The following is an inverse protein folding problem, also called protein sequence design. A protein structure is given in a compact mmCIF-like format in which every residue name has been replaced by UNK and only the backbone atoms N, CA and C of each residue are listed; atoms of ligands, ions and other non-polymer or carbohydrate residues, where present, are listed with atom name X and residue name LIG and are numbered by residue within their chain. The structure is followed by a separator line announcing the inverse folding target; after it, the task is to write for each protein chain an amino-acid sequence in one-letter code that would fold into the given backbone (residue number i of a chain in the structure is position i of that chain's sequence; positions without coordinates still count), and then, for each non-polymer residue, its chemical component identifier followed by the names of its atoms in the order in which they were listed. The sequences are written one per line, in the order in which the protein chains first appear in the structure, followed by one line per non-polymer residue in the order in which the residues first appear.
data_IF_138900327027
#
_entry.id   IF_138900327027
#
_cell.length_a   1.000
_cell.length_b   1.000
_cell.length_c   1.000
_cell.angle_alpha   90.00
_cell.angle_beta   90.00
_cell.angle_gamma   90.00
#
_symmetry.space_group_name_H-M   'P 1'
#
loop_
_entity.id
_entity.type
_entity.pdbx_description
1 polymer ?
#
# COMPACT_ATOMS: atom_id res chain seq x y z
N UNK A 1 -22.47 0.16 4.05
CA UNK A 1 -21.81 1.14 3.96
C UNK A 1 -20.02 1.31 4.54
N UNK A 2 -19.38 2.25 4.47
CA UNK A 2 -17.61 1.80 4.78
C UNK A 2 -17.49 1.25 5.65
N UNK A 3 -18.72 2.00 6.94
CA UNK A 3 -18.49 1.34 8.55
C UNK A 3 -18.89 0.32 8.67
N UNK A 4 -19.76 -0.60 8.21
CA UNK A 4 -20.24 -1.46 7.90
C UNK A 4 -19.03 -2.66 7.36
N UNK A 5 -18.23 -2.13 6.13
CA UNK A 5 -17.46 -3.20 5.55
C UNK A 5 -16.10 -3.45 6.78
N UNK A 6 -15.88 -1.88 7.34
CA UNK A 6 -14.98 -2.14 8.34
C UNK A 6 -15.27 -3.07 10.00
N UNK A 7 -16.38 -3.15 9.97
CA UNK A 7 -16.74 -4.01 10.91
C UNK A 7 -16.72 -5.43 10.61
N UNK A 8 -17.00 -5.78 9.28
CA UNK A 8 -16.99 -6.97 8.88
C UNK A 8 -15.48 -7.22 8.62
N UNK A 9 -14.61 -6.44 8.36
CA UNK A 9 -13.28 -6.89 8.48
C UNK A 9 -12.52 -7.03 9.83
N UNK A 10 -13.04 -6.44 11.03
CA UNK A 10 -12.66 -6.67 11.96
C UNK A 10 -13.35 -8.20 12.67
N UNK A 11 -14.38 -8.74 12.37
CA UNK A 11 -14.65 -9.64 12.71
C UNK A 11 -14.73 -10.96 12.23
N UNK A 12 -14.56 -10.63 10.56
CA UNK A 12 -13.50 -11.28 9.78
C UNK A 12 -11.87 -11.93 10.57
N UNK A 13 -11.61 -11.07 11.14
CA UNK A 13 -10.42 -10.79 11.51
C UNK A 13 -10.41 -11.51 13.05
N UNK A 14 -11.08 -11.19 13.49
CA UNK A 14 -11.51 -12.58 14.99
C UNK A 14 -12.10 -13.89 14.57
N UNK A 15 -13.04 -14.23 13.67
CA UNK A 15 -13.31 -15.13 13.51
C UNK A 15 -11.84 -16.49 12.74
N UNK A 16 -11.13 -15.83 11.99
CA UNK A 16 -10.22 -16.61 11.34
C UNK A 16 -9.28 -16.87 12.23
N UNK A 17 -8.86 -16.72 13.93
CA UNK A 17 -8.41 -17.44 15.11
C UNK A 17 -9.32 -18.07 15.90
N UNK A 18 -10.38 -18.65 15.89
CA UNK A 18 -10.81 -19.65 16.19
C UNK A 18 -11.23 -21.05 15.81
N UNK A 19 -10.86 -21.80 17.17
CA UNK A 19 -10.69 -23.27 17.01
C UNK A 19 -12.17 -23.79 15.63
N UNK A 20 -11.62 -24.29 15.01
CA UNK A 20 -12.12 -24.99 13.97
C UNK A 20 -11.72 -24.39 12.36
N UNK A 21 -10.76 -23.88 12.19
CA UNK A 21 -11.02 -23.02 10.80
C UNK A 21 -10.62 -24.05 9.95
N UNK A 22 -10.99 -24.35 8.75
CA UNK A 22 -10.29 -24.75 7.62
C UNK A 22 -8.93 -25.14 7.39
N UNK A 23 -7.97 -23.60 7.82
CA UNK A 23 -7.00 -23.72 7.56
C UNK A 23 -6.11 -24.33 8.67
N UNK A 24 -6.69 -25.53 9.49
CA UNK A 24 -5.84 -26.12 10.93
C UNK A 24 -5.15 -25.06 12.32
N UNK A 25 -4.53 -25.11 12.78
CA UNK A 25 -4.07 -24.76 14.18
C UNK A 25 -3.37 -23.43 13.62
N UNK A 26 -2.44 -23.47 12.65
CA UNK A 26 -1.64 -22.55 12.68
C UNK A 26 -2.50 -21.18 12.29
N UNK A 27 -1.98 -19.91 12.93
CA UNK A 27 -2.30 -18.76 12.89
C UNK A 27 -2.33 -18.09 11.62
N UNK A 28 -3.60 -18.50 10.69
CA UNK A 28 -3.58 -17.26 9.56
C UNK A 28 -3.37 -16.24 9.92
N UNK A 29 -2.40 -15.23 9.07
CA UNK A 29 -2.22 -14.33 9.12
C UNK A 29 -3.09 -13.27 9.09
N UNK A 30 -3.40 -12.12 9.45
CA UNK A 30 -5.13 -11.57 9.18
C UNK A 30 -4.70 -10.79 7.87
N UNK A 31 -4.03 -10.26 7.37
CA UNK A 31 -3.76 -9.21 6.58
C UNK A 31 -3.84 -10.13 5.02
N UNK A 32 -3.48 -10.70 4.89
CA UNK A 32 -3.12 -11.59 3.83
C UNK A 32 -4.16 -12.44 3.86
N UNK A 33 -4.81 -13.30 4.63
CA UNK A 33 -6.10 -14.56 4.72
C UNK A 33 -5.59 -15.67 3.80
N UNK A 34 -5.91 -16.93 3.72
CA UNK A 34 -5.80 -17.85 2.98
C UNK A 34 -5.32 -17.99 1.94
N UNK A 35 -5.34 -16.77 0.88
CA UNK A 35 -4.90 -16.73 -0.04
C UNK A 35 -3.28 -16.09 -0.61
N UNK A 36 -3.00 -15.75 0.56
CA UNK A 36 -1.58 -14.74 0.51
C UNK A 36 -1.62 -13.47 -0.28
N UNK A 37 -0.94 -12.49 -0.49
CA UNK A 37 -0.13 -12.13 -1.42
C UNK A 37 0.13 -12.58 -2.72
N UNK A 38 -0.37 -11.87 -3.88
CA UNK A 38 0.13 -12.09 -4.98
C UNK A 38 1.70 -12.04 -5.44
N UNK A 39 2.15 -10.82 -4.71
CA UNK A 39 3.65 -10.29 -4.74
C UNK A 39 3.53 -9.78 -3.47
N UNK A 40 4.97 -9.63 -3.02
CA UNK A 40 5.82 -9.14 -1.61
C UNK A 40 5.57 -7.58 -2.15
N UNK A 41 5.38 -6.57 -0.91
CA UNK A 41 4.71 -5.50 -1.25
C UNK A 41 6.35 -4.73 -0.11
N UNK A 42 7.19 -3.47 -1.12
CA UNK A 42 8.02 -3.05 -0.30
C UNK A 42 7.51 -1.68 0.61
N UNK A 43 7.65 -1.47 2.04
CA UNK A 43 7.64 -0.36 2.00
C UNK A 43 8.41 0.60 2.30
N UNK A 44 9.04 1.48 2.08
CA UNK A 44 9.83 2.48 2.76
C UNK A 44 9.69 3.89 2.76
N UNK A 45 10.24 4.00 3.89
CA UNK A 45 10.07 5.16 4.24
C UNK A 45 11.58 6.48 4.46
N UNK A 46 11.00 7.67 4.09
CA UNK A 46 12.29 8.73 3.81
C UNK A 46 11.81 9.42 4.85
N UNK A 47 13.15 10.50 5.13
CA UNK A 47 13.12 11.90 5.91
C UNK A 47 13.42 13.01 4.93
N UNK A 48 12.97 13.91 4.21
CA UNK A 48 13.49 14.59 3.92
C UNK A 48 14.88 15.53 4.73
N UNK A 49 15.79 15.88 3.87
CA UNK A 49 15.98 16.00 2.42
C UNK A 49 16.60 14.67 2.03
N UNK A 50 16.67 13.67 2.49
CA UNK A 50 17.46 12.08 2.12
C UNK A 50 16.63 11.67 1.35
N UNK A 51 17.08 10.72 0.49
CA UNK A 51 16.23 9.26 -0.09
C UNK A 51 17.30 8.27 -0.60
N UNK A 52 18.02 7.94 0.45
CA UNK A 52 18.58 6.82 0.49
C UNK A 52 18.19 5.41 0.33
N UNK A 53 16.14 5.84 0.46
CA UNK A 53 15.66 3.66 0.10
C UNK A 53 15.02 4.17 -1.02
N UNK A 54 14.90 5.34 -1.80
CA UNK A 54 14.54 5.61 -3.08
C UNK A 54 13.04 5.15 -3.21
N UNK A 55 12.55 5.93 -2.53
CA UNK A 55 11.15 6.03 -2.17
C UNK A 55 9.86 5.88 -3.04
N UNK A 56 10.39 7.08 -4.29
CA UNK A 56 10.11 6.49 -5.78
C UNK A 56 9.67 4.90 -6.57
N UNK A 57 11.03 4.20 -5.68
CA UNK A 57 11.38 3.03 -6.34
C UNK A 57 9.99 2.21 -5.69
N UNK A 58 9.19 2.03 -4.37
CA UNK A 58 8.83 0.90 -3.78
C UNK A 58 7.86 0.83 -3.95
N UNK A 59 6.76 -0.13 -3.44
CA UNK A 59 4.76 -0.25 -3.73
C UNK A 59 4.19 1.04 -2.67
N UNK A 60 5.08 1.30 -1.74
CA UNK A 60 4.74 2.30 -0.43
C UNK A 60 5.82 3.11 0.01
N UNK A 61 5.85 4.54 -0.59
CA UNK A 61 6.81 5.14 -0.32
C UNK A 61 5.63 6.59 0.81
N UNK A 62 6.63 6.60 1.75
CA UNK A 62 6.33 7.25 2.95
C UNK A 62 7.44 8.33 3.07
N UNK A 63 6.94 9.45 2.75
CA UNK A 63 7.51 11.02 2.99
C UNK A 63 7.43 11.40 3.91
N UNK A 64 8.36 11.67 5.35
CA UNK A 64 8.10 11.70 6.71
C UNK A 64 7.70 13.77 6.20
N UNK A 65 6.89 13.96 6.83
CA UNK A 65 6.77 15.40 7.38
C UNK A 65 7.05 15.99 8.63
N UNK A 66 8.19 16.95 8.77
CA UNK A 66 8.62 16.96 10.08
C UNK A 66 8.22 18.66 10.22
N UNK A 67 7.82 18.97 11.22
CA UNK A 67 7.41 19.99 12.28
C UNK A 67 7.47 20.35 13.71
N UNK A 68 8.40 21.26 14.14
CA UNK A 68 9.06 21.52 15.58
C UNK A 68 9.76 20.07 16.18
N UNK A 69 10.72 19.44 15.10
CA UNK A 69 11.56 18.36 15.19
C UNK A 69 10.59 17.44 15.50
N UNK A 70 9.37 16.98 15.05
CA UNK A 70 8.42 15.89 14.94
C UNK A 70 7.91 15.13 13.93
N UNK A 71 7.82 14.10 13.52
CA UNK A 71 7.04 13.87 11.95
C UNK A 71 5.42 13.92 12.67
N UNK A 72 5.00 14.88 11.94
CA UNK A 72 3.07 15.17 12.03
C UNK A 72 2.85 13.68 10.75
N UNK A 73 3.42 13.21 10.13
CA UNK A 73 2.31 12.77 9.20
C UNK A 73 3.69 12.55 7.77
N UNK A 74 2.95 11.67 6.48
CA UNK A 74 3.77 11.08 5.73
C UNK A 74 3.08 11.98 4.46
N UNK A 75 3.75 12.26 3.77
CA UNK A 75 2.91 12.23 1.78
C UNK A 75 3.63 10.69 1.57
N UNK A 76 2.04 10.35 1.24
CA UNK A 76 1.89 8.58 0.84
C UNK A 76 1.93 8.51 -0.95
N UNK A 77 3.31 8.02 -1.25
CA UNK A 77 3.64 7.18 -2.57
C UNK A 77 3.25 5.92 -2.66
N UNK A 78 2.24 5.83 -3.98
CA UNK A 78 1.85 4.26 -4.36
C UNK A 78 2.29 4.07 -5.97
N UNK A 79 2.85 2.81 -6.10
CA UNK A 79 3.01 2.10 -7.03
C UNK A 79 4.24 2.06 -8.05
N UNK A 80 5.48 2.67 -7.06
CA UNK A 80 6.33 2.43 -7.51
C UNK A 80 7.62 1.25 -7.72
N UNK A 81 8.56 0.91 -8.81
CA UNK A 81 9.10 -0.51 -8.88
C UNK A 81 9.51 -0.37 -10.41
N UNK A 82 11.06 -0.37 -10.06
CA UNK A 82 12.14 -0.18 -11.49
C UNK A 82 12.34 -1.72 -12.03
N UNK A 83 11.67 -2.50 -11.67
CA UNK A 83 12.11 -3.86 -11.91
C UNK A 83 11.49 -4.22 -13.72
N UNK A 84 11.70 -4.62 -14.39
CA UNK A 84 11.23 -5.02 -15.65
C UNK A 84 12.21 -6.66 -15.65
N UNK A 85 10.78 -7.20 -16.32
CA UNK A 85 11.74 -8.93 -17.31
C UNK A 85 12.56 -8.49 -18.30
N UNK A 86 13.23 -8.83 -18.72
CA UNK A 86 13.65 -8.84 -20.41
C UNK A 86 13.05 -9.47 -21.20
N UNK A 87 12.75 -8.52 -22.55
CA UNK A 87 12.02 -9.33 -23.86
C UNK A 87 10.30 -9.23 -23.43
N UNK A 88 10.04 -8.62 -22.10
CA UNK A 88 8.36 -8.36 -22.00
C UNK A 88 8.14 -7.05 -21.71
N UNK A 89 7.94 -6.35 -22.96
CA UNK A 89 6.88 -5.51 -23.00
C UNK A 89 6.06 -5.09 -22.49
N UNK A 90 5.08 -6.24 -21.65
CA UNK A 90 4.22 -5.85 -20.46
C UNK A 90 4.87 -5.39 -19.17
N UNK A 91 5.71 -5.40 -18.99
CA UNK A 91 6.64 -5.20 -17.91
C UNK A 91 7.16 -3.93 -18.09
N UNK A 92 7.37 -3.15 -16.98
CA UNK A 92 8.21 -1.61 -17.36
C UNK A 92 8.21 -1.02 -15.78
N UNK A 93 9.26 0.36 -16.12
CA UNK A 93 9.56 0.83 -14.96
C UNK A 93 8.12 1.51 -14.35
N UNK A 94 7.82 1.75 -13.46
CA UNK A 94 7.49 2.99 -12.84
C UNK A 94 7.20 3.59 -11.81
N UNK A 95 7.25 5.11 -11.06
CA UNK A 95 7.60 6.14 -9.80
C UNK A 95 6.77 6.33 -10.02
N UNK A 96 6.68 5.73 -7.89
CA UNK A 96 5.47 5.84 -7.14
C UNK A 96 4.72 7.45 -7.65
N UNK A 97 3.19 6.98 -7.68
CA UNK A 97 2.68 7.95 -7.71
C UNK A 97 2.15 9.04 -5.94
N UNK A 98 2.27 10.44 -6.34
CA UNK A 98 1.78 10.90 -5.18
C UNK A 98 0.36 11.29 -4.79
N UNK A 99 -0.42 10.56 -3.69
CA UNK A 99 -1.72 10.40 -3.50
C UNK A 99 -1.87 11.76 -2.35
N UNK A 100 -1.52 12.06 -1.83
CA UNK A 100 -1.52 13.05 -0.77
C UNK A 100 -0.97 13.01 0.86
N UNK A 101 -1.32 13.64 1.38
CA UNK A 101 -0.67 14.00 2.91
C UNK A 101 -1.79 13.04 4.11
N UNK A 102 -1.06 12.28 5.15
CA UNK A 102 -1.87 11.26 6.08
C UNK A 102 -0.93 11.31 7.47
N UNK A 103 -2.03 11.47 8.55
CA UNK A 103 -0.78 11.71 9.36
C UNK A 103 -0.67 10.32 9.91
N UNK A 104 0.49 11.14 11.23
CA UNK A 104 1.26 9.81 11.79
C UNK A 104 0.74 8.74 12.25
N UNK A 105 -0.14 8.62 13.03
CA UNK A 105 -1.39 7.66 13.39
C UNK A 105 -2.00 6.85 12.33
N UNK A 106 -2.81 7.31 11.37
CA UNK A 106 -3.26 6.89 10.09
C UNK A 106 -2.38 5.79 9.41
N UNK A 107 -0.80 6.37 9.37
CA UNK A 107 -0.01 5.32 8.42
C UNK A 107 -0.19 3.53 8.60
N UNK A 108 -0.01 3.25 9.67
CA UNK A 108 -0.40 2.11 9.86
C UNK A 108 -1.52 1.10 8.66
N UNK A 109 -3.04 1.48 9.45
CA UNK A 109 -3.98 1.67 8.68
C UNK A 109 -4.31 1.59 7.32
N UNK A 110 -3.62 2.98 6.84
CA UNK A 110 -3.33 3.14 5.35
C UNK A 110 -2.48 2.11 4.83
N UNK A 111 -1.41 1.89 5.45
CA UNK A 111 -0.34 0.65 4.60
C UNK A 111 -1.21 -0.56 4.34
N UNK A 112 -1.77 -1.07 5.67
CA UNK A 112 -2.37 -2.04 5.88
C UNK A 112 -3.68 -2.06 4.66
N UNK A 113 -4.42 -1.25 4.46
CA UNK A 113 -5.58 -1.26 3.21
C UNK A 113 -5.38 -1.47 2.26
N UNK A 114 -4.11 -0.71 1.77
CA UNK A 114 -3.28 -0.53 0.38
C UNK A 114 -2.80 -2.41 0.10
N UNK A 115 -2.07 -3.01 1.09
CA UNK A 115 -1.92 -4.07 0.96
C UNK A 115 -3.20 -5.39 0.45
N UNK A 116 -3.89 -4.80 1.40
CA UNK A 116 -5.60 -5.27 1.32
C UNK A 116 -6.36 -5.15 -0.10
N UNK A 117 -6.28 -4.41 -0.81
CA UNK A 117 -6.72 -3.64 -2.27
C UNK A 117 -5.72 -4.56 -2.85
N UNK A 118 -4.41 -4.97 -2.76
CA UNK A 118 -3.75 -5.44 -3.53
C UNK A 118 -3.85 -6.78 -3.60
N UNK A 119 -3.79 -7.54 -2.31
CA UNK A 119 -4.25 -9.15 -1.83
C UNK A 119 -5.39 -9.10 -2.75
N UNK A 120 -7.03 -8.30 -2.92
CA UNK A 120 -7.60 -8.88 -3.56
C UNK A 120 -7.68 -8.46 -5.35
N UNK A 121 -7.51 -7.39 -5.50
CA UNK A 121 -7.17 -6.97 -6.74
C UNK A 121 -5.99 -7.46 -7.94
N UNK A 122 -4.77 -7.87 -7.27
CA UNK A 122 -3.68 -8.46 -7.82
C UNK A 122 -3.34 -9.33 -8.59
N UNK A 123 -3.15 -9.74 -10.10
CA UNK A 123 -2.80 -10.54 -10.70
C UNK A 123 -1.99 -11.88 -9.89
N UNK A 124 -2.74 -12.69 -10.01
CA UNK A 124 -2.28 -14.03 -9.03
C UNK A 124 -2.08 -14.74 -10.59
N UNK A 125 -2.64 -14.75 -11.91
CA UNK A 125 -2.26 -15.77 -12.73
C UNK A 125 -0.96 -15.48 -13.43
N UNK A 126 -0.64 -14.61 -13.45
CA UNK A 126 0.49 -13.82 -13.89
C UNK A 126 1.39 -13.20 -12.87
N UNK A 127 2.43 -14.00 -12.60
CA UNK A 127 3.83 -13.78 -11.64
C UNK A 127 4.55 -12.69 -11.77
N UNK A 128 5.25 -12.17 -13.29
CA UNK A 128 5.68 -11.42 -13.93
C UNK A 128 4.75 -9.66 -13.98
N UNK A 129 3.49 -9.59 -13.63
CA UNK A 129 2.21 -8.68 -13.52
C UNK A 129 1.56 -8.27 -12.30
N UNK A 130 1.89 -9.42 -11.01
CA UNK A 130 1.98 -9.87 -10.18
C UNK A 130 2.06 -8.26 -8.68
N UNK A 131 2.92 -7.03 -9.67
CA UNK A 131 3.06 -6.20 -8.52
C UNK A 131 2.12 -4.93 -8.26
N UNK A 132 1.70 -3.82 -7.00
CA UNK A 132 1.28 -3.19 -7.33
C UNK A 132 1.13 -2.17 -7.92
N UNK A 133 1.96 -1.92 -8.93
CA UNK A 133 2.22 -0.76 -10.08
C UNK A 133 1.12 -1.22 -11.36
N UNK A 134 1.27 -2.51 -11.30
CA UNK A 134 -0.02 -2.78 -12.66
C UNK A 134 -1.10 -2.87 -11.84
N UNK A 135 -1.59 -3.61 -11.04
CA UNK A 135 -2.98 -3.13 -10.22
C UNK A 135 -3.41 -1.69 -10.19
N UNK A 136 -2.07 -0.76 -9.68
CA UNK A 136 -2.95 0.67 -9.97
C UNK A 136 -3.17 1.17 -11.32
N UNK A 137 -2.34 1.07 -12.16
CA UNK A 137 -2.22 1.00 -13.51
C UNK A 137 -4.13 0.56 -14.57
N UNK A 138 -3.87 -0.68 -14.02
CA UNK A 138 -4.84 -1.45 -14.38
C UNK A 138 -6.55 -1.08 -13.95
N UNK A 139 -6.48 -0.39 -12.90
CA UNK A 139 -7.11 0.31 -12.18
C UNK A 139 -8.12 1.67 -12.26
N UNK A 140 -7.09 2.24 -12.24
CA UNK A 140 -6.52 4.13 -12.54
C UNK A 140 -6.00 4.25 -10.83
N UNK A 141 -5.50 5.27 -11.19
CA UNK A 141 -5.00 5.77 -9.87
C UNK A 141 -5.88 6.08 -8.69
N UNK A 142 -6.99 7.28 -9.91
CA UNK A 142 -8.44 7.64 -8.69
C UNK A 142 -9.17 6.48 -8.95
N UNK A 143 -9.59 5.66 -9.25
CA UNK A 143 -10.22 4.50 -8.67
C UNK A 143 -10.07 3.98 -7.20
N UNK A 144 -8.53 3.87 -7.12
CA UNK A 144 -7.71 3.30 -6.29
C UNK A 144 -7.77 4.08 -5.43
N UNK A 145 -7.03 5.16 -5.26
CA UNK A 145 -7.39 6.07 -4.21
C UNK A 145 -9.15 6.49 -3.68
N UNK A 146 -9.87 6.30 -3.99
CA UNK A 146 -11.46 6.06 -3.89
C UNK A 146 -11.34 5.03 -3.34
N UNK A 147 -10.93 3.81 -3.34
CA UNK A 147 -10.94 2.26 -3.15
C UNK A 147 -9.91 2.51 -0.98
N UNK A 148 -9.07 2.94 -1.33
CA UNK A 148 -8.50 3.13 -0.33
C UNK A 148 -8.66 4.39 0.58
N UNK A 149 -9.41 5.16 0.14
CA UNK A 149 -10.17 6.35 1.07
C UNK A 149 -11.45 6.18 1.56
N UNK A 150 -12.14 4.98 0.48
CA UNK A 150 -13.23 4.22 1.14
C UNK A 150 -12.79 3.18 2.27
N UNK A 151 -12.22 2.47 2.20
CA UNK A 151 -11.69 1.27 3.68
C UNK A 151 -11.10 1.97 4.38
N UNK A 152 -10.24 2.97 4.41
CA UNK A 152 -9.99 3.73 5.56
C UNK A 152 -10.82 5.08 6.34
N UNK A 153 -11.67 4.99 5.68
CA UNK A 153 -12.94 6.05 6.37
C UNK A 153 -12.72 7.53 6.52
N UNK A 154 -11.52 7.92 5.79
CA UNK A 154 -11.17 9.31 5.27
C UNK A 154 -10.62 9.44 4.14
N UNK A 155 -10.34 10.77 3.89
CA UNK A 155 -9.94 11.24 2.46
C UNK A 155 -8.35 11.70 3.03
N UNK A 156 -7.70 11.89 1.87
CA UNK A 156 -6.36 11.75 2.00
C UNK A 156 -5.90 13.63 1.60
N UNK A 157 -5.36 14.29 2.73
CA UNK A 157 -5.33 15.43 2.64
C UNK A 157 -4.35 15.76 1.38
N UNK A 158 -4.29 17.39 0.53
CA UNK A 158 -3.26 17.50 0.05
C UNK A 158 -2.10 17.35 0.27
N UNK A 159 -0.74 16.70 -0.47
CA UNK A 159 0.30 16.83 -0.59
C UNK A 159 0.96 17.52 0.04
N UNK A 160 1.77 17.64 1.27
CA UNK A 160 2.56 18.99 2.09
C UNK A 160 3.70 19.06 0.99
N UNK A 161 4.47 20.57 1.07
CA UNK A 161 5.76 20.65 0.16
C UNK A 161 6.44 19.80 0.75
N UNK A 162 7.88 18.99 -0.48
CA UNK A 162 9.32 18.34 0.24
C UNK A 162 10.05 18.46 -0.89
N UNK A 163 11.16 18.38 -0.69
CA UNK A 163 12.56 18.26 -1.66
C UNK A 163 13.21 17.56 -0.78
N UNK A 164 13.38 16.19 -1.61
CA UNK A 164 14.68 15.43 -1.92
C UNK A 164 15.60 15.23 -2.72
N UNK A 165 16.65 15.73 -2.43
CA UNK A 165 18.09 15.37 -2.55
C UNK A 165 18.44 14.52 -3.81
N UNK A 166 18.71 14.80 -4.99
CA UNK A 166 19.28 13.29 -5.87
C UNK A 166 20.60 12.96 -5.49
N UNK A 167 20.83 12.06 -5.47
CA UNK A 167 22.46 11.52 -4.91
C UNK A 167 23.14 11.75 -5.94
#
# INVERSE_FOLDING_TARGET
GAAEDAARMRQRRQERGAPGSPYGNDPVEPMYGPAYLPRKIKVAITVPPFNDVDVYANDIGLVSIVEDDKIVGFNLLVGGGMGVTHNNTKTYPRAGTLLGFIEYDQAPEVCENIVIIQRDNGDRNNRKHARLKYTIDTMGVEEFQRQLEQAVGFKLQPARPFELKSN
#
